data_IF_794096648440
#
_entry.id   IF_794096648440
#
_cell.length_a   1.000
_cell.length_b   1.000
_cell.length_c   1.000
_cell.angle_alpha   90.00
_cell.angle_beta   90.00
_cell.angle_gamma   90.00
#
_symmetry.space_group_name_H-M   'P 1'
#
loop_
_entity.id
_entity.type
_entity.pdbx_description
1 polymer ?
#
# COMPACT_ATOMS: atom_id res chain seq x y z
N UNK A 1 11.63 24.12 20.86
CA UNK A 1 11.18 25.65 20.41
C UNK A 1 9.96 25.67 19.58
N UNK A 2 9.66 25.12 18.48
CA UNK A 2 8.53 25.13 18.37
C UNK A 2 7.41 24.55 18.73
N UNK A 3 7.18 22.86 19.41
CA UNK A 3 6.29 22.91 20.25
C UNK A 3 5.96 23.51 21.52
N UNK A 4 6.88 24.18 22.09
CA UNK A 4 6.40 25.09 22.82
C UNK A 4 5.93 26.48 22.34
N UNK A 5 6.14 26.98 21.26
CA UNK A 5 5.59 27.51 21.09
C UNK A 5 3.95 27.58 20.69
N UNK A 6 3.51 26.34 19.81
CA UNK A 6 2.44 25.52 19.59
C UNK A 6 1.98 25.63 21.06
N UNK A 7 2.00 24.91 22.03
CA UNK A 7 1.24 24.46 23.48
C UNK A 7 1.11 25.97 23.85
N UNK A 8 1.82 27.25 23.72
CA UNK A 8 1.28 28.49 23.75
C UNK A 8 -0.06 28.83 23.61
N UNK A 9 -0.08 28.40 21.93
CA UNK A 9 -1.47 28.84 21.05
C UNK A 9 -2.36 28.39 21.60
N UNK A 10 -2.00 27.29 22.00
CA UNK A 10 -3.18 26.27 22.44
C UNK A 10 -3.79 26.39 23.65
N UNK A 11 -3.15 26.85 24.69
CA UNK A 11 -3.44 27.70 25.80
C UNK A 11 -4.35 28.90 25.87
N UNK A 12 -3.57 29.89 24.83
CA UNK A 12 -4.43 30.99 24.14
C UNK A 12 -5.45 31.04 23.49
N UNK A 13 -6.05 29.45 23.30
CA UNK A 13 -7.72 28.90 22.80
C UNK A 13 -7.62 28.75 21.53
N UNK A 14 -6.20 28.97 20.49
CA UNK A 14 -5.98 28.41 18.91
C UNK A 14 -6.65 27.19 19.23
N UNK A 15 -7.32 26.63 18.34
CA UNK A 15 -7.64 25.16 18.10
C UNK A 15 -6.30 24.34 17.55
N UNK A 16 -6.25 22.95 17.46
CA UNK A 16 -4.98 22.36 16.92
C UNK A 16 -5.01 22.36 15.35
N UNK A 17 -6.18 22.07 15.05
CA UNK A 17 -6.99 21.64 13.69
C UNK A 17 -6.49 23.51 12.77
N UNK A 18 -6.57 24.52 13.39
CA UNK A 18 -5.84 25.86 12.81
C UNK A 18 -4.35 25.85 12.61
N UNK A 19 -3.48 24.97 12.69
CA UNK A 19 -1.99 24.96 13.21
C UNK A 19 -2.05 23.80 12.16
N UNK A 20 -0.65 24.62 11.15
CA UNK A 20 0.11 23.13 10.18
C UNK A 20 1.21 23.57 10.39
N UNK A 21 1.78 23.03 10.29
CA UNK A 21 3.12 22.33 10.35
C UNK A 21 4.02 22.42 9.29
N UNK A 22 4.66 22.75 8.57
CA UNK A 22 5.56 22.52 6.83
C UNK A 22 6.74 22.37 6.91
N UNK A 23 7.05 21.47 6.46
CA UNK A 23 8.80 21.05 6.57
C UNK A 23 9.25 20.98 4.84
N UNK A 24 10.13 20.94 4.72
CA UNK A 24 10.43 20.17 3.25
C UNK A 24 10.60 19.43 3.02
N UNK A 25 11.03 18.58 4.28
CA UNK A 25 12.06 17.03 4.23
C UNK A 25 11.10 16.16 5.26
N UNK A 26 10.98 15.06 4.64
CA UNK A 26 9.65 14.01 5.36
C UNK A 26 10.64 13.78 6.63
N UNK A 27 12.32 13.31 6.52
CA UNK A 27 13.05 12.73 7.62
C UNK A 27 13.20 13.65 8.79
N UNK A 28 12.74 15.05 8.62
CA UNK A 28 12.50 15.89 9.45
C UNK A 28 11.12 15.74 10.59
N UNK A 29 10.10 15.24 10.17
CA UNK A 29 9.17 15.02 10.66
C UNK A 29 9.14 14.17 12.20
N UNK A 30 10.18 13.45 12.52
CA UNK A 30 10.25 12.55 13.20
C UNK A 30 11.12 13.23 14.50
N UNK A 31 11.53 14.26 14.45
CA UNK A 31 11.83 15.19 15.88
C UNK A 31 11.37 15.65 16.16
N UNK A 32 10.18 16.49 15.29
CA UNK A 32 9.05 17.15 15.22
C UNK A 32 8.10 16.29 16.54
N UNK A 33 7.53 15.13 16.08
CA UNK A 33 6.61 14.57 16.36
C UNK A 33 7.49 13.71 17.85
N UNK A 34 8.32 13.35 17.89
CA UNK A 34 9.16 13.39 19.33
C UNK A 34 9.14 14.27 20.49
N UNK A 35 9.14 15.80 20.08
CA UNK A 35 9.04 17.10 20.58
C UNK A 35 7.12 17.19 21.04
N UNK A 36 6.49 17.04 19.72
CA UNK A 36 5.16 16.45 20.52
C UNK A 36 4.86 15.87 21.13
N UNK A 37 5.23 14.40 21.11
CA UNK A 37 4.80 13.54 22.03
C UNK A 37 5.28 14.01 23.37
N UNK A 38 6.68 14.27 23.53
CA UNK A 38 7.04 14.93 24.84
C UNK A 38 6.19 16.12 25.69
N UNK A 39 5.72 17.07 25.06
CA UNK A 39 5.11 18.14 25.09
C UNK A 39 3.39 17.33 25.45
N UNK A 40 3.12 16.47 24.66
CA UNK A 40 1.62 15.44 25.21
C UNK A 40 0.68 16.84 24.16
N UNK A 41 1.36 17.19 22.65
CA UNK A 41 0.76 18.10 22.01
C UNK A 41 -0.29 16.91 21.27
N UNK A 42 -1.45 16.92 20.53
CA UNK A 42 -2.45 16.17 19.88
C UNK A 42 -1.61 16.32 18.67
N UNK A 43 -1.31 15.67 17.49
CA UNK A 43 -0.82 15.99 16.08
C UNK A 43 -1.53 14.66 15.21
N UNK A 44 -1.66 15.33 14.10
CA UNK A 44 -1.66 14.71 12.61
C UNK A 44 -0.74 14.23 11.81
N UNK A 45 0.33 13.58 11.45
CA UNK A 45 1.52 13.51 10.63
C UNK A 45 0.39 13.28 9.34
N UNK A 46 0.50 14.44 8.42
CA UNK A 46 0.35 14.09 6.53
C UNK A 46 1.09 13.39 5.92
N UNK A 47 2.21 12.90 6.78
CA UNK A 47 3.45 11.94 6.02
C UNK A 47 3.45 10.73 6.29
N UNK A 48 2.94 9.60 5.97
CA UNK A 48 3.67 8.03 6.15
C UNK A 48 3.45 7.48 4.85
N UNK A 49 3.76 6.53 4.98
CA UNK A 49 3.63 5.16 3.90
C UNK A 49 2.73 5.21 3.76
N UNK A 50 1.84 5.94 2.07
CA UNK A 50 1.34 5.80 1.42
C UNK A 50 0.05 4.73 2.06
N UNK A 51 -0.87 4.77 2.35
CA UNK A 51 -2.00 3.90 2.87
C UNK A 51 -2.31 2.64 1.59
N UNK A 52 -2.18 3.20 0.41
CA UNK A 52 -1.98 2.45 -0.96
C UNK A 52 -0.73 1.84 -0.96
N UNK A 53 0.56 1.99 -0.60
CA UNK A 53 1.73 1.28 -0.54
C UNK A 53 1.86 0.43 0.61
N UNK A 54 1.07 0.08 1.22
CA UNK A 54 1.00 -1.18 2.57
C UNK A 54 0.52 -2.75 1.23
N UNK A 55 1.49 -3.43 2.05
CA UNK A 55 1.55 -4.82 0.99
C UNK A 55 -0.14 -5.07 0.83
N UNK A 56 -0.28 -5.38 1.82
CA UNK A 56 -2.13 -6.01 1.90
C UNK A 56 -3.02 -5.11 1.43
N UNK A 57 -2.75 -3.95 1.24
CA UNK A 57 -3.83 -2.84 0.87
C UNK A 57 -3.63 -3.39 -0.89
N UNK A 58 -2.40 -3.30 -1.15
CA UNK A 58 -2.25 -3.48 -3.07
C UNK A 58 -2.48 -5.02 -3.10
N UNK A 59 -2.30 -5.98 -2.05
CA UNK A 59 -2.89 -7.65 -2.94
C UNK A 59 -4.38 -7.44 -2.67
N UNK A 60 -5.21 -6.86 -2.19
CA UNK A 60 -6.54 -6.82 -1.76
C UNK A 60 -6.64 -5.61 -3.18
N UNK A 61 -6.66 -4.85 -3.98
CA UNK A 61 -6.69 -3.74 -5.04
C UNK A 61 -6.48 -4.78 -6.22
N UNK A 62 -5.42 -5.54 -6.05
CA UNK A 62 -4.98 -6.49 -7.49
C UNK A 62 -6.13 -7.88 -7.25
N UNK A 63 -6.76 -8.18 -6.61
CA UNK A 63 -7.79 -9.07 -6.32
C UNK A 63 -9.18 -8.32 -6.91
N UNK A 64 -9.45 -7.36 -6.68
CA UNK A 64 -10.62 -6.49 -7.25
C UNK A 64 -10.10 -6.44 -8.92
N UNK A 65 -9.32 -5.71 -9.01
CA UNK A 65 -8.70 -5.60 -10.30
C UNK A 65 -9.09 -6.88 -11.55
N UNK A 66 -8.51 -7.88 -10.77
CA UNK A 66 -8.88 -9.38 -11.36
C UNK A 66 -10.43 -9.53 -11.61
N UNK A 67 -11.42 -9.74 -10.59
CA UNK A 67 -12.58 -9.69 -10.55
C UNK A 67 -13.23 -8.98 -11.56
N UNK A 68 -12.61 -7.90 -11.80
CA UNK A 68 -13.10 -6.52 -12.96
C UNK A 68 -12.69 -6.57 -14.29
N UNK A 69 -11.70 -7.10 -14.76
CA UNK A 69 -10.67 -7.07 -15.47
C UNK A 69 -9.74 -8.97 -15.22
N UNK A 70 -10.27 -9.65 -15.45
CA UNK A 70 -9.27 -11.33 -15.60
C UNK A 70 -7.98 -10.95 -16.62
N UNK A 71 -8.10 -10.11 -17.27
CA UNK A 71 -6.92 -9.79 -18.44
C UNK A 71 -5.71 -9.00 -17.71
N UNK A 72 -5.63 -9.15 -16.05
CA UNK A 72 -4.62 -8.08 -15.75
C UNK A 72 -3.95 -8.89 -15.25
N UNK A 73 -2.47 -9.73 -16.36
CA UNK A 73 -1.60 -10.69 -15.75
C UNK A 73 -0.50 -9.91 -14.87
N UNK A 74 -0.48 -8.46 -14.31
CA UNK A 74 -0.07 -7.84 -13.08
C UNK A 74 -0.14 -8.16 -12.03
N UNK A 75 -1.50 -7.83 -12.07
CA UNK A 75 -2.03 -7.94 -10.92
C UNK A 75 -2.32 -9.22 -10.49
N UNK A 76 -2.56 -10.51 -11.43
CA UNK A 76 -2.65 -12.14 -11.17
C UNK A 76 -1.33 -12.78 -10.48
N UNK A 77 -0.16 -12.25 -11.17
CA UNK A 77 1.12 -12.56 -11.04
C UNK A 77 1.80 -11.80 -9.64
N UNK A 78 0.97 -10.95 -9.17
CA UNK A 78 0.86 -10.34 -7.43
C UNK A 78 0.47 -11.21 -6.09
N UNK A 79 -1.13 -11.93 -7.03
CA UNK A 79 -1.97 -12.40 -6.44
C UNK A 79 -2.01 -13.87 -5.84
N UNK A 80 -1.05 -14.50 -7.38
CA UNK A 80 -1.48 -15.73 -7.35
C UNK A 80 -0.50 -17.23 -6.27
N UNK A 81 0.36 -16.31 -5.60
CA UNK A 81 0.96 -16.59 -4.59
C UNK A 81 0.70 -16.20 -3.16
N UNK A 82 -0.56 -15.15 -2.75
CA UNK A 82 -0.96 -14.38 -2.03
C UNK A 82 -2.09 -14.51 -1.65
N UNK A 83 -2.83 -15.46 -0.41
CA UNK A 83 -1.71 -16.18 0.36
C UNK A 83 -1.07 -17.24 -0.24
N UNK A 84 -0.26 -17.79 0.83
CA UNK A 84 0.72 -18.62 -0.05
C UNK A 84 -0.15 -20.20 -0.32
N UNK A 85 -0.22 -20.53 -1.74
CA UNK A 85 -0.82 -21.37 -2.67
C UNK A 85 0.06 -22.57 -2.70
N UNK A 86 1.76 -22.47 -2.29
CA UNK A 86 2.64 -23.43 -2.71
C UNK A 86 2.19 -23.04 -4.25
N UNK A 87 2.45 -22.14 -5.05
CA UNK A 87 2.61 -22.38 -6.48
C UNK A 87 4.17 -21.83 -6.99
N UNK A 88 5.40 -22.56 -6.80
CA UNK A 88 6.52 -22.58 -7.49
C UNK A 88 6.91 -21.96 -8.48
N UNK A 89 8.02 -21.07 -8.82
CA UNK A 89 8.42 -20.27 -9.75
C UNK A 89 8.16 -20.92 -11.24
N UNK A 90 8.74 -22.15 -11.54
CA UNK A 90 9.02 -23.32 -12.40
C UNK A 90 7.36 -23.41 -12.55
N UNK A 91 6.23 -23.28 -11.73
CA UNK A 91 4.90 -23.72 -11.66
C UNK A 91 4.47 -22.30 -13.09
N UNK A 92 4.89 -21.13 -12.18
CA UNK A 92 4.31 -19.91 -12.89
C UNK A 92 4.76 -19.15 -14.20
N UNK A 93 6.68 -20.15 -14.54
CA UNK A 93 6.91 -19.88 -15.65
C UNK A 93 6.32 -21.00 -16.96
N UNK A 94 6.05 -21.56 -16.77
CA UNK A 94 5.21 -22.83 -17.52
C UNK A 94 3.57 -22.24 -17.53
N UNK A 95 2.96 -21.79 -16.84
CA UNK A 95 2.02 -21.07 -16.87
C UNK A 95 1.95 -19.83 -17.66
N UNK A 96 3.44 -19.06 -17.86
CA UNK A 96 3.25 -17.78 -18.54
C UNK A 96 3.96 -18.26 -19.84
N UNK A 97 4.06 -19.58 -20.25
CA UNK A 97 4.80 -19.86 -21.30
C UNK A 97 3.38 -20.16 -22.21
N UNK A 98 2.80 -21.11 -21.69
CA UNK A 98 1.66 -21.47 -22.65
C UNK A 98 0.47 -20.20 -22.26
N UNK A 99 -0.15 -18.95 -21.57
CA UNK A 99 -0.42 -18.40 -22.26
C UNK A 99 0.09 -17.10 -23.07
N UNK A 100 1.21 -17.23 -23.24
CA UNK A 100 2.27 -16.35 -24.42
C UNK A 100 2.06 -17.45 -25.89
N UNK A 101 2.01 -18.64 -25.97
CA UNK A 101 1.99 -19.92 -26.86
C UNK A 101 0.26 -19.55 -27.46
N UNK A 102 -0.74 -19.53 -26.54
CA UNK A 102 -1.63 -19.16 -26.76
C UNK A 102 -2.24 -17.92 -26.89
N UNK A 103 -1.47 -16.79 -26.82
CA UNK A 103 -2.20 -15.38 -26.87
C UNK A 103 -3.17 -15.22 -26.17
N UNK A 104 -3.35 -16.12 -24.66
CA UNK A 104 -4.28 -15.42 -23.87
C UNK A 104 -3.85 -15.34 -22.26
N UNK A 105 -4.62 -14.86 -21.57
CA UNK A 105 -4.18 -13.87 -20.61
C UNK A 105 -3.54 -15.17 -19.25
N UNK A 106 -3.30 -14.80 -18.63
CA UNK A 106 -2.45 -15.71 -17.35
C UNK A 106 -4.16 -16.28 -16.68
N UNK A 107 -4.86 -15.23 -16.31
CA UNK A 107 -6.33 -16.24 -15.78
C UNK A 107 -6.99 -17.24 -16.70
N UNK A 108 -6.75 -16.78 -17.81
CA UNK A 108 -7.56 -17.61 -18.93
C UNK A 108 -6.92 -18.93 -19.13
N UNK A 109 -5.74 -18.60 -19.36
CA UNK A 109 -4.58 -20.21 -18.87
C UNK A 109 -4.58 -21.08 -17.62
N UNK A 110 -4.79 -20.38 -16.37
CA UNK A 110 -5.35 -21.11 -15.43
C UNK A 110 -6.13 -22.11 -15.70
N UNK A 111 -7.29 -20.99 -16.03
CA UNK A 111 -8.57 -22.20 -16.13
C UNK A 111 -8.56 -22.85 -17.20
N UNK A 112 -8.16 -23.32 -18.37
CA UNK A 112 -8.08 -23.81 -19.01
C UNK A 112 -7.18 -24.91 -18.59
N UNK A 113 -5.94 -24.80 -18.04
CA UNK A 113 -5.09 -25.61 -17.32
C UNK A 113 -5.94 -26.66 -16.40
N UNK A 114 -6.67 -26.34 -15.31
CA UNK A 114 -7.29 -26.95 -15.03
C UNK A 114 -8.47 -27.51 -15.31
N UNK A 115 -8.89 -27.54 -16.83
CA UNK A 115 -10.24 -27.81 -17.74
C UNK A 115 -9.40 -29.29 -17.87
N UNK A 116 -8.46 -29.72 -18.11
CA UNK A 116 -8.06 -31.19 -18.46
C UNK A 116 -7.89 -32.40 -17.05
N UNK A 117 -9.49 -32.26 -16.16
CA UNK A 117 -10.00 -33.42 -15.32
C UNK A 117 -11.20 -33.89 -16.44
#
# INVERSE_FOLDING_TARGET
FLAKKIKELLISGIYAGEIAVLFRINALSRSIEEAFMKEKIPYKLLSGMRFYERLEIKDLICYFRILINPNDDLSFKRIINRPKRSIGEKALQNLEDYAQKRKISLFEALCESDGSV
#
